data_IF_056755877180
#
_entry.id   IF_056755877180
#
_cell.length_a   1.000
_cell.length_b   1.000
_cell.length_c   1.000
_cell.angle_alpha   90.00
_cell.angle_beta   90.00
_cell.angle_gamma   90.00
#
_symmetry.space_group_name_H-M   'P 1'
#
loop_
_entity.id
_entity.type
_entity.pdbx_description
1 polymer ?
#
# COMPACT_ATOMS: atom_id res chain seq x y z
N UNK A 1 11.67 5.35 3.56
CA UNK A 1 11.33 4.85 5.25
C UNK A 1 10.59 4.19 5.79
N UNK A 2 10.70 3.28 6.98
CA UNK A 2 9.88 2.21 6.89
C UNK A 2 8.70 2.85 8.23
N UNK A 3 7.38 2.28 7.78
CA UNK A 3 5.84 2.39 8.87
C UNK A 3 5.55 0.80 9.33
N UNK A 4 4.99 0.84 10.56
CA UNK A 4 4.42 0.23 11.19
C UNK A 4 2.93 0.15 11.12
N UNK A 5 1.98 -0.86 11.21
CA UNK A 5 0.67 -0.88 11.77
C UNK A 5 0.10 0.16 12.14
N UNK A 6 0.89 0.58 13.78
CA UNK A 6 0.57 1.75 14.68
C UNK A 6 0.35 3.77 13.99
N UNK A 7 1.22 3.28 12.67
CA UNK A 7 1.53 3.85 11.85
C UNK A 7 -0.05 4.71 11.02
N UNK A 8 -0.83 4.02 10.76
CA UNK A 8 -2.13 4.26 10.19
C UNK A 8 -3.07 5.21 10.79
N UNK A 9 -3.46 5.55 10.07
CA UNK A 9 -3.39 5.45 8.34
C UNK A 9 -2.58 6.63 8.14
N UNK A 10 -1.16 6.03 7.59
CA UNK A 10 -0.50 6.60 6.92
C UNK A 10 -0.46 6.62 5.21
N UNK A 11 0.50 7.53 4.82
CA UNK A 11 1.21 7.66 3.30
C UNK A 11 2.53 7.49 2.97
N UNK A 12 2.52 6.24 2.32
CA UNK A 12 3.67 5.45 2.13
C UNK A 12 4.10 6.24 0.54
N UNK A 13 5.28 6.38 0.24
CA UNK A 13 5.77 7.08 -0.81
C UNK A 13 6.89 6.30 -1.41
N UNK A 14 7.28 6.71 -2.70
CA UNK A 14 7.64 5.26 -3.70
C UNK A 14 9.33 5.06 -3.08
N UNK A 15 9.52 3.92 -2.76
CA UNK A 15 10.83 3.29 -1.92
C UNK A 15 10.38 3.34 -0.51
N UNK A 16 9.16 3.56 -0.06
CA UNK A 16 8.79 2.93 1.61
C UNK A 16 7.97 1.93 1.77
N UNK A 17 8.29 1.20 2.94
CA UNK A 17 7.39 0.39 3.38
C UNK A 17 6.47 0.23 4.36
N UNK A 18 5.25 -0.08 4.14
CA UNK A 18 4.69 -0.14 5.60
C UNK A 18 5.04 -1.76 5.91
N UNK A 19 5.38 -1.91 7.34
CA UNK A 19 5.08 -3.41 7.63
C UNK A 19 4.05 -3.31 8.62
N UNK A 20 3.23 -4.77 8.83
CA UNK A 20 1.93 -4.93 9.55
C UNK A 20 2.09 -5.74 10.60
N UNK A 21 1.30 -5.94 11.73
CA UNK A 21 1.69 -6.61 12.52
C UNK A 21 1.80 -7.93 12.59
N UNK A 22 1.56 -8.17 11.50
CA UNK A 22 1.66 -9.82 11.35
C UNK A 22 2.76 -9.85 10.43
N UNK A 23 3.70 -8.78 10.11
CA UNK A 23 4.62 -9.19 9.54
C UNK A 23 4.71 -9.31 7.63
N UNK A 24 3.26 -8.88 7.20
CA UNK A 24 2.47 -8.60 6.10
C UNK A 24 3.44 -7.17 5.54
N UNK A 25 3.44 -6.99 4.25
CA UNK A 25 4.42 -5.33 4.04
C UNK A 25 3.45 -5.52 3.17
N UNK A 26 3.14 -3.96 2.66
CA UNK A 26 2.66 -3.00 1.70
C UNK A 26 3.59 -1.94 0.93
N UNK A 27 3.69 -2.13 0.10
CA UNK A 27 5.02 -1.32 -0.69
C UNK A 27 4.29 -1.01 -1.94
N UNK A 28 4.48 0.00 -2.67
CA UNK A 28 4.22 0.22 -4.41
C UNK A 28 4.97 0.98 -5.14
N UNK A 29 5.67 0.66 -6.33
CA UNK A 29 6.57 1.36 -7.23
C UNK A 29 5.73 1.93 -8.35
N UNK A 30 6.15 3.02 -8.82
CA UNK A 30 5.64 3.94 -10.49
C UNK A 30 5.66 2.95 -11.25
N UNK A 31 4.32 2.78 -11.62
CA UNK A 31 4.16 2.06 -13.09
C UNK A 31 3.41 2.92 -13.88
N UNK A 32 4.46 4.04 -14.60
CA UNK A 32 3.49 4.91 -15.83
C UNK A 32 2.45 6.00 -14.72
N UNK A 33 1.66 6.29 -15.25
CA UNK A 33 0.14 6.68 -14.25
C UNK A 33 0.00 5.87 -12.78
N UNK A 34 -0.07 4.64 -12.78
CA UNK A 34 -0.98 3.45 -11.85
C UNK A 34 0.39 3.70 -11.11
N UNK A 35 0.21 2.84 -10.05
CA UNK A 35 0.55 2.67 -8.64
C UNK A 35 0.74 1.15 -8.23
N UNK A 36 1.92 0.10 -9.03
CA UNK A 36 1.87 -0.64 -8.72
C UNK A 36 1.86 -1.31 -7.63
N UNK A 37 1.31 -2.06 -6.37
CA UNK A 37 0.93 -2.17 -5.27
C UNK A 37 1.67 -4.17 -5.14
N UNK A 38 1.92 -3.98 -3.67
CA UNK A 38 2.86 -5.16 -3.67
C UNK A 38 2.35 -5.87 -1.87
N UNK A 39 1.72 -6.07 -2.01
CA UNK A 39 1.61 -6.80 -0.57
C UNK A 39 2.18 -8.39 0.03
N UNK A 40 2.54 -8.31 1.03
CA UNK A 40 3.74 -9.32 1.01
C UNK A 40 5.07 -9.36 0.57
N UNK A 41 5.96 -10.24 0.50
CA UNK A 41 7.52 -10.08 0.08
C UNK A 41 7.30 -10.72 -1.45
N UNK A 42 6.32 -10.91 -1.89
CA UNK A 42 6.18 -11.17 -3.43
C UNK A 42 7.05 -9.91 -4.80
N UNK A 43 7.70 -10.35 -5.55
CA UNK A 43 8.27 -9.56 -6.66
C UNK A 43 7.13 -9.28 -7.39
N UNK A 44 5.90 -10.05 -7.90
CA UNK A 44 5.14 -9.15 -8.81
C UNK A 44 4.41 -8.59 -8.13
N UNK A 45 3.53 -7.59 -8.82
CA UNK A 45 2.69 -6.64 -7.82
C UNK A 45 1.42 -7.70 -8.11
N UNK A 46 0.59 -7.07 -6.81
CA UNK A 46 -0.61 -8.04 -6.57
C UNK A 46 -1.53 -7.42 -7.78
N UNK A 47 -1.81 -5.81 -8.19
CA UNK A 47 -2.47 -5.20 -8.57
C UNK A 47 -2.13 -4.22 -8.89
N UNK A 48 -2.83 -3.14 -9.27
CA UNK A 48 -2.48 -1.56 -9.65
C UNK A 48 -3.47 -0.67 -9.56
N UNK A 49 -3.32 0.69 -8.94
CA UNK A 49 -4.19 1.69 -8.94
C UNK A 49 -3.72 2.84 -9.44
N UNK A 50 -4.76 3.00 -10.00
CA UNK A 50 -4.57 4.47 -10.90
C UNK A 50 -5.02 5.89 -9.90
N UNK A 51 -4.66 6.66 -10.02
CA UNK A 51 -4.66 7.96 -8.95
C UNK A 51 -6.38 8.15 -8.77
N UNK A 52 -6.60 8.48 -7.43
CA UNK A 52 -8.05 8.38 -7.25
C UNK A 52 -8.94 7.65 -6.62
N UNK A 53 -8.03 6.00 -7.09
CA UNK A 53 -8.80 4.65 -7.18
C UNK A 53 -8.49 4.25 -5.78
N UNK A 54 -9.82 3.85 -5.01
CA UNK A 54 -9.61 2.96 -3.87
C UNK A 54 -9.69 1.69 -3.68
N UNK A 55 -9.09 0.55 -3.26
CA UNK A 55 -9.08 -0.86 -3.43
C UNK A 55 -9.19 -1.43 -1.63
N UNK A 56 -9.73 -2.21 -1.92
CA UNK A 56 -10.28 -2.99 0.37
C UNK A 56 -9.47 -3.80 -0.14
N UNK A 57 -8.82 -4.33 0.19
CA UNK A 57 -7.83 -5.53 0.67
C UNK A 57 -7.56 -6.29 1.93
N UNK A 58 -7.84 -7.59 1.68
CA UNK A 58 -7.77 -8.60 3.05
C UNK A 58 -5.99 -8.75 3.00
N UNK A 59 -5.77 -8.57 4.23
CA UNK A 59 -4.29 -8.64 4.86
C UNK A 59 -4.37 -9.39 5.93
N UNK A 60 -3.67 -10.54 6.11
CA UNK A 60 -3.40 -11.39 7.22
C UNK A 60 -4.99 -11.44 7.67
N UNK A 61 -6.28 -11.35 7.14
CA UNK A 61 -7.31 -11.49 7.84
C UNK A 61 -8.19 -10.16 8.43
N UNK A 62 -7.01 -8.98 8.27
CA UNK A 62 -7.71 -7.58 8.07
C UNK A 62 -7.95 -6.96 7.22
N UNK A 63 -8.91 -5.96 6.91
CA UNK A 63 -9.40 -5.36 5.97
C UNK A 63 -8.43 -3.96 5.97
N UNK A 64 -7.87 -3.48 5.11
CA UNK A 64 -7.20 -2.52 4.24
C UNK A 64 -7.93 -1.66 3.29
N UNK A 65 -8.37 -0.33 3.44
CA UNK A 65 -8.62 0.76 2.63
C UNK A 65 -6.94 1.32 1.89
N UNK A 66 -6.80 0.93 0.27
CA UNK A 66 -5.71 1.73 -0.01
C UNK A 66 -5.74 1.95 -1.43
N UNK A 67 -5.92 3.94 -0.85
CA UNK A 67 -5.85 5.44 -1.96
C UNK A 67 -4.49 5.91 -2.66
N UNK A 68 -4.41 5.07 -4.43
CA UNK A 68 -3.62 6.20 -4.47
C UNK A 68 -3.92 7.43 -5.17
N UNK A 69 -3.04 8.18 -4.72
CA UNK A 69 -3.28 9.40 -5.23
C UNK A 69 -2.41 10.17 -6.39
N UNK A 70 -2.72 11.37 -7.02
CA UNK A 70 -1.90 11.99 -8.29
C UNK A 70 -0.30 11.90 -7.95
N UNK A 71 -0.31 12.41 -6.36
CA UNK A 71 1.12 12.70 -6.02
C UNK A 71 1.78 10.86 -5.56
N UNK A 72 3.19 11.07 -5.26
CA UNK A 72 4.22 10.12 -4.78
C UNK A 72 3.34 9.70 -4.06
N UNK A 73 2.16 8.99 -3.68
CA UNK A 73 1.78 8.47 -2.41
C UNK A 73 0.35 7.75 -2.19
N UNK A 74 0.90 6.59 -1.95
CA UNK A 74 -0.36 5.81 -1.90
C UNK A 74 -1.04 5.91 0.16
N UNK A 75 -2.17 6.03 0.24
CA UNK A 75 -2.89 6.14 1.74
C UNK A 75 -3.06 4.97 1.99
N UNK A 76 -2.67 4.07 3.40
CA UNK A 76 -3.08 3.13 3.68
C UNK A 76 -3.82 3.80 4.90
N UNK A 77 -4.94 2.69 5.08
CA UNK A 77 -6.06 2.87 6.52
C UNK A 77 -6.54 1.74 6.59
N UNK A 78 -7.35 1.60 7.88
CA UNK A 78 -7.63 0.17 8.82
C UNK A 78 -8.88 0.14 8.53
N UNK A 79 -10.05 -0.46 8.21
CA UNK A 79 -11.36 -0.85 7.68
C UNK A 79 -11.70 -1.48 9.09
#
# INVERSE_FOLDING_TARGET
>A
MQYSEKDLPVRVHDGELLVLDDGNEVRWESNGEAKAIFIGSSFEPTFELFPNQTETVNIGGRNFALTAFFEDALEVKKV
#
